data_IF_715781887778
#
_entry.id   IF_715781887778
#
_cell.length_a   1.000
_cell.length_b   1.000
_cell.length_c   1.000
_cell.angle_alpha   90.00
_cell.angle_beta   90.00
_cell.angle_gamma   90.00
#
_symmetry.space_group_name_H-M   'P 1'
#
loop_
_entity.id
_entity.type
_entity.pdbx_description
1 polymer ?
#
# COMPACT_ATOMS: atom_id res chain seq x y z
N UNK A 1 1.03 49.62 1.09
CA UNK A 1 1.13 48.30 1.86
C UNK A 1 1.03 47.38 0.32
N UNK A 2 0.35 47.72 -0.74
CA UNK A 2 0.25 46.21 -1.94
C UNK A 2 1.88 46.67 -3.05
N UNK A 3 2.41 47.91 -2.91
CA UNK A 3 3.84 47.77 -4.04
C UNK A 3 4.79 47.18 -3.46
N UNK A 4 4.79 46.91 -1.93
CA UNK A 4 5.96 46.39 -1.17
C UNK A 4 5.77 44.61 -1.52
N UNK A 5 4.72 44.00 -1.37
CA UNK A 5 4.48 42.59 -1.80
C UNK A 5 4.78 42.44 -2.86
N UNK A 6 4.42 43.18 -4.30
CA UNK A 6 4.81 42.61 -5.54
C UNK A 6 6.34 42.82 -5.55
N UNK A 7 6.81 43.76 -5.10
CA UNK A 7 8.46 44.24 -5.22
C UNK A 7 9.12 42.55 -4.06
N UNK A 8 8.77 42.04 -3.42
CA UNK A 8 9.13 41.11 -2.78
C UNK A 8 9.09 39.86 -3.31
N UNK A 9 8.12 39.44 -4.36
CA UNK A 9 7.23 38.03 -5.05
C UNK A 9 8.56 38.37 -6.19
N UNK A 10 8.96 39.92 -6.73
CA UNK A 10 9.57 39.66 -7.68
C UNK A 10 10.76 39.60 -7.65
N UNK A 11 11.22 39.76 -5.84
CA UNK A 11 12.75 39.49 -5.81
C UNK A 11 12.92 37.84 -5.42
N UNK A 12 11.80 37.67 -5.18
CA UNK A 12 11.68 35.99 -4.12
C UNK A 12 11.92 35.31 -6.01
N UNK A 13 11.37 35.39 -6.56
CA UNK A 13 11.15 34.85 -8.12
C UNK A 13 12.47 34.89 -8.52
N UNK A 14 13.36 36.32 -8.63
CA UNK A 14 14.85 36.33 -9.04
C UNK A 14 15.85 35.93 -8.38
N UNK A 15 15.59 36.01 -6.77
CA UNK A 15 16.92 35.08 -6.24
C UNK A 15 16.49 33.71 -6.30
N UNK A 16 15.30 32.74 -6.94
CA UNK A 16 15.14 31.19 -6.97
C UNK A 16 15.59 31.23 -8.33
N UNK A 17 15.64 31.83 -9.29
CA UNK A 17 16.00 32.05 -10.36
C UNK A 17 17.57 31.85 -10.80
N UNK A 18 18.01 32.54 -9.78
CA UNK A 18 19.44 33.19 -9.82
C UNK A 18 20.19 31.69 -9.55
N UNK A 19 19.48 31.54 -8.30
CA UNK A 19 19.95 30.06 -7.37
C UNK A 19 19.74 28.66 -8.65
N UNK A 20 18.81 28.93 -9.09
CA UNK A 20 18.28 27.22 -10.45
C UNK A 20 19.53 28.15 -11.20
N UNK A 21 19.69 29.18 -11.87
CA UNK A 21 20.82 28.72 -12.85
C UNK A 21 22.52 28.63 -12.33
N UNK A 22 22.54 28.91 -10.99
CA UNK A 22 23.93 29.25 -10.51
C UNK A 22 24.04 27.46 -10.25
N UNK A 23 22.78 26.79 -9.44
CA UNK A 23 23.17 25.07 -9.38
C UNK A 23 23.49 24.34 -10.95
N UNK A 24 22.66 24.92 -11.37
CA UNK A 24 22.61 24.16 -13.30
C UNK A 24 23.34 24.88 -14.30
N UNK A 25 24.17 25.97 -13.85
CA UNK A 25 25.70 26.42 -14.68
C UNK A 25 26.88 25.86 -14.51
N UNK A 26 27.50 24.97 -13.41
CA UNK A 26 28.36 24.76 -13.46
C UNK A 26 29.57 24.07 -14.62
N UNK A 27 28.75 23.31 -15.20
CA UNK A 27 29.17 22.40 -16.26
C UNK A 27 28.82 22.26 -17.45
N UNK A 28 28.25 23.81 -17.84
CA UNK A 28 28.31 23.90 -19.39
C UNK A 28 27.06 22.91 -20.34
N UNK A 29 26.49 22.26 -19.54
CA UNK A 29 25.47 21.12 -20.58
C UNK A 29 24.10 21.75 -20.99
N UNK A 30 23.69 22.68 -21.31
CA UNK A 30 22.64 23.65 -21.21
C UNK A 30 22.82 24.92 -22.17
N UNK A 31 24.10 24.63 -22.47
CA UNK A 31 24.36 25.88 -23.44
C UNK A 31 23.44 25.29 -25.22
N UNK A 32 23.19 24.07 -25.04
CA UNK A 32 22.30 23.59 -26.48
C UNK A 32 20.96 23.70 -26.16
N UNK A 33 20.41 23.90 -25.05
CA UNK A 33 18.94 24.35 -24.86
C UNK A 33 18.40 25.40 -23.96
N UNK A 34 17.05 25.93 -25.20
CA UNK A 34 17.06 27.46 -24.96
C UNK A 34 16.26 27.58 -23.57
N UNK A 35 16.26 29.10 -23.06
CA UNK A 35 15.66 29.65 -22.50
C UNK A 35 14.36 29.13 -21.57
N UNK A 36 13.75 28.95 -22.60
CA UNK A 36 12.13 27.86 -22.77
C UNK A 36 12.01 26.57 -22.51
N UNK A 37 13.26 26.00 -22.70
CA UNK A 37 13.34 24.57 -22.29
C UNK A 37 13.30 24.59 -20.62
N UNK A 38 14.31 25.98 -19.62
CA UNK A 38 14.46 26.09 -18.64
C UNK A 38 12.95 26.36 -17.55
N UNK A 39 12.03 26.93 -18.42
CA UNK A 39 10.97 27.30 -17.88
C UNK A 39 10.05 26.34 -17.85
N UNK A 40 9.84 25.46 -19.03
CA UNK A 40 9.12 24.52 -18.91
C UNK A 40 9.60 23.68 -17.94
N UNK A 41 10.86 22.87 -17.56
CA UNK A 41 11.59 22.16 -16.43
C UNK A 41 10.95 22.76 -15.45
N UNK A 42 11.06 23.96 -15.04
CA UNK A 42 10.56 24.69 -13.51
C UNK A 42 8.89 24.54 -13.25
N UNK A 43 8.35 25.01 -14.39
CA UNK A 43 6.85 24.36 -14.66
C UNK A 43 6.45 23.02 -14.25
N UNK A 44 7.37 21.78 -14.37
CA UNK A 44 6.67 20.87 -14.68
C UNK A 44 7.48 19.78 -13.12
N UNK A 45 8.71 20.77 -12.46
CA UNK A 45 8.78 20.39 -11.31
C UNK A 45 7.76 20.07 -10.47
N UNK A 46 6.93 20.73 -10.19
CA UNK A 46 5.88 20.11 -8.95
C UNK A 46 5.39 19.01 -9.27
N UNK A 47 4.88 19.23 -10.68
CA UNK A 47 3.90 18.04 -11.11
C UNK A 47 4.93 16.54 -10.96
N UNK A 48 6.13 16.98 -11.38
CA UNK A 48 7.19 15.49 -10.74
C UNK A 48 7.11 15.30 -9.11
N UNK A 49 7.90 16.44 -8.13
CA UNK A 49 7.72 16.50 -6.93
C UNK A 49 6.27 15.64 -7.03
N UNK A 50 4.94 16.02 -6.91
CA UNK A 50 3.70 15.48 -6.87
C UNK A 50 3.39 14.46 -7.29
N UNK A 51 3.86 13.67 -8.48
CA UNK A 51 3.72 12.44 -8.95
C UNK A 51 4.50 11.12 -8.54
N UNK A 52 5.66 11.38 -7.84
CA UNK A 52 6.83 10.85 -7.93
C UNK A 52 6.52 10.13 -6.80
N UNK A 53 5.73 9.44 -5.81
CA UNK A 53 5.17 8.79 -4.60
C UNK A 53 4.52 7.80 -5.58
N UNK A 54 3.68 8.20 -6.26
CA UNK A 54 2.90 7.48 -7.70
C UNK A 54 4.27 6.57 -8.19
N UNK A 55 4.69 7.09 -8.82
CA UNK A 55 5.78 6.23 -9.90
C UNK A 55 7.10 5.91 -9.29
N UNK A 56 7.26 5.82 -7.94
CA UNK A 56 8.02 5.17 -6.74
C UNK A 56 7.00 3.85 -6.61
N UNK A 57 6.09 3.79 -6.09
CA UNK A 57 5.04 2.57 -5.92
C UNK A 57 4.89 1.77 -6.96
N UNK A 58 4.62 1.90 -8.24
CA UNK A 58 3.94 1.35 -9.65
C UNK A 58 5.80 0.86 -9.82
N UNK A 59 6.90 1.38 -9.96
CA UNK A 59 7.97 1.06 -10.31
C UNK A 59 8.57 0.02 -9.48
N UNK A 60 8.28 -0.45 -7.93
CA UNK A 60 8.32 -1.59 -7.34
C UNK A 60 7.58 -2.36 -7.43
N UNK A 61 5.95 -2.28 -8.10
CA UNK A 61 5.38 -3.03 -8.13
C UNK A 61 5.40 -4.14 -9.52
N UNK A 62 5.97 -3.20 -10.44
CA UNK A 62 6.45 -3.47 -12.05
C UNK A 62 8.16 -4.42 -11.78
N UNK A 63 8.64 -3.83 -10.26
CA UNK A 63 9.85 -4.35 -10.03
C UNK A 63 9.91 -6.10 -9.48
N UNK A 64 9.03 -6.27 -8.59
CA UNK A 64 7.88 -7.12 -8.07
C UNK A 64 7.66 -8.14 -9.15
N UNK A 65 6.90 -8.04 -9.70
CA UNK A 65 6.14 -8.43 -10.83
C UNK A 65 7.62 -8.95 -12.10
N UNK A 66 8.40 -8.24 -12.36
CA UNK A 66 9.82 -8.65 -13.22
C UNK A 66 10.79 -9.80 -11.89
N UNK A 67 10.69 -9.60 -10.85
CA UNK A 67 11.61 -10.74 -10.00
C UNK A 67 10.90 -12.37 -9.93
N UNK A 68 9.30 -11.68 -9.79
CA UNK A 68 8.54 -12.62 -10.08
C UNK A 68 8.65 -13.62 -11.38
N UNK A 69 8.78 -12.82 -12.54
CA UNK A 69 8.80 -13.55 -13.98
C UNK A 69 9.97 -14.65 -14.07
N UNK A 70 10.98 -13.94 -13.84
CA UNK A 70 12.66 -14.35 -13.59
C UNK A 70 11.98 -15.58 -12.73
N UNK A 71 12.03 -15.35 -11.37
CA UNK A 71 11.52 -16.87 -10.77
C UNK A 71 10.97 -18.00 -11.52
N UNK A 72 9.06 -17.34 -11.86
CA UNK A 72 8.96 -18.01 -12.58
C UNK A 72 9.38 -19.02 -13.50
N UNK A 73 10.47 -18.67 -14.52
CA UNK A 73 11.11 -19.02 -15.84
C UNK A 73 12.35 -20.35 -15.16
N UNK A 74 13.21 -19.48 -14.20
CA UNK A 74 14.16 -20.56 -13.78
C UNK A 74 13.84 -21.30 -13.04
N UNK A 75 12.93 -21.05 -11.81
CA UNK A 75 12.33 -22.80 -11.30
C UNK A 75 11.59 -23.41 -12.61
N UNK A 76 10.55 -23.14 -13.01
CA UNK A 76 9.99 -23.99 -14.40
C UNK A 76 8.52 -24.22 -13.21
N UNK A 77 8.21 -23.05 -12.44
CA UNK A 77 7.09 -23.37 -11.86
C UNK A 77 5.91 -23.60 -12.69
N UNK A 78 4.95 -24.58 -12.38
CA UNK A 78 3.96 -25.08 -13.25
C UNK A 78 2.64 -25.28 -12.88
N UNK A 79 1.77 -25.04 -12.93
CA UNK A 79 -0.01 -24.60 -12.87
C UNK A 79 -0.14 -23.30 -12.41
N UNK A 80 -1.10 -23.67 -11.91
CA UNK A 80 -1.96 -21.88 -11.47
C UNK A 80 -2.36 -21.94 -10.16
N UNK A 81 -1.94 -22.61 -9.16
CA UNK A 81 -1.89 -22.77 -7.69
C UNK A 81 -0.60 -21.68 -7.32
N UNK A 82 -1.00 -20.23 -7.30
CA UNK A 82 -0.32 -19.17 -6.99
C UNK A 82 0.03 -18.95 -5.59
N UNK A 83 -0.72 -19.74 -4.96
CA UNK A 83 -0.83 -19.67 -3.38
C UNK A 83 -0.28 -20.80 -2.66
N UNK A 84 0.08 -21.59 -3.89
CA UNK A 84 0.94 -23.11 -3.02
C UNK A 84 2.63 -22.72 -2.60
N UNK A 85 3.00 -23.63 -1.89
CA UNK A 85 4.47 -23.38 -1.52
C UNK A 85 5.58 -23.13 -2.50
N UNK A 86 5.25 -23.55 -3.87
CA UNK A 86 6.00 -23.37 -4.79
C UNK A 86 6.12 -21.96 -5.19
N UNK A 87 5.54 -21.12 -4.96
CA UNK A 87 5.86 -19.66 -5.15
C UNK A 87 6.80 -18.87 -3.98
N UNK A 88 6.81 -19.51 -2.30
CA UNK A 88 7.25 -19.00 -1.47
C UNK A 88 8.59 -18.57 -1.09
N UNK A 89 9.44 -19.00 -2.10
CA UNK A 89 10.97 -18.23 -2.48
C UNK A 89 10.81 -16.80 -3.21
N UNK A 90 10.04 -17.44 -4.29
CA UNK A 90 9.64 -15.98 -4.91
C UNK A 90 9.11 -14.83 -4.17
N UNK A 91 7.57 -15.43 -3.40
CA UNK A 91 7.21 -14.46 -2.65
C UNK A 91 7.73 -13.95 -1.43
N UNK A 92 8.43 -14.50 -0.86
CA UNK A 92 9.99 -13.94 0.09
C UNK A 92 10.55 -13.15 -0.38
N UNK A 93 11.20 -13.26 -1.52
CA UNK A 93 12.11 -11.88 -1.75
C UNK A 93 11.41 -10.89 -2.71
N UNK A 94 9.88 -11.15 -3.17
CA UNK A 94 9.36 -9.67 -3.35
C UNK A 94 9.13 -9.10 -1.61
N UNK A 95 8.52 -9.84 -0.69
CA UNK A 95 8.33 -9.65 0.17
C UNK A 95 9.12 -8.95 1.45
N UNK A 96 10.39 -8.88 1.43
CA UNK A 96 11.53 -8.54 1.72
C UNK A 96 11.86 -7.57 1.13
N UNK A 97 11.94 -7.13 0.06
CA UNK A 97 11.68 -5.80 -0.82
C UNK A 97 10.95 -4.67 -0.41
N UNK A 98 9.59 -5.07 -0.04
CA UNK A 98 8.67 -3.94 0.53
C UNK A 98 8.72 -3.97 2.05
N UNK A 99 9.53 -4.88 3.24
CA UNK A 99 9.53 -4.72 4.27
C UNK A 99 10.83 -3.84 4.60
N UNK A 100 11.63 -3.85 3.96
CA UNK A 100 12.69 -3.26 3.83
C UNK A 100 12.58 -2.13 3.27
N UNK A 101 11.75 -1.78 2.34
CA UNK A 101 11.68 0.01 1.94
C UNK A 101 10.65 0.57 2.82
N UNK A 102 9.22 -0.15 3.28
CA UNK A 102 8.61 0.36 4.40
C UNK A 102 9.54 0.61 6.17
N UNK A 103 10.59 -0.32 6.20
CA UNK A 103 11.52 0.01 7.30
C UNK A 103 12.28 1.35 7.46
N UNK A 104 12.62 1.35 6.29
CA UNK A 104 14.34 2.33 5.54
C UNK A 104 13.85 3.54 5.31
N UNK A 105 12.45 3.68 4.51
CA UNK A 105 11.68 5.06 4.08
C UNK A 105 10.99 5.54 5.06
N UNK A 106 10.32 4.61 5.60
CA UNK A 106 8.82 5.05 6.64
C UNK A 106 9.06 5.12 8.07
N UNK A 107 10.21 3.76 8.19
CA UNK A 107 10.17 3.41 9.72
C UNK A 107 9.49 2.73 9.99
N UNK A 108 8.50 2.21 9.17
CA UNK A 108 7.49 1.28 9.75
C UNK A 108 7.81 0.21 10.66
N UNK A 109 6.92 0.15 11.80
CA UNK A 109 7.28 -0.66 12.86
C UNK A 109 5.61 -1.77 13.00
N UNK A 110 5.62 -2.83 13.38
CA UNK A 110 4.52 -3.78 13.88
C UNK A 110 5.06 -4.24 15.02
N UNK A 111 3.65 -4.01 15.62
CA UNK A 111 4.12 -4.42 16.96
C UNK A 111 2.65 -5.45 17.25
N UNK A 112 2.42 -6.19 18.29
CA UNK A 112 1.70 -7.59 18.53
C UNK A 112 1.36 -8.21 17.36
N UNK A 113 2.30 -8.74 16.70
CA UNK A 113 2.44 -10.03 15.89
C UNK A 113 1.52 -10.86 16.56
N UNK A 114 2.40 -11.10 18.00
CA UNK A 114 1.49 -12.30 18.75
C UNK A 114 0.18 -12.71 18.64
N UNK A 115 -0.58 -11.45 18.81
CA UNK A 115 -1.89 -11.54 18.86
C UNK A 115 -2.52 -11.67 17.64
N UNK A 116 -1.79 -12.63 16.52
CA UNK A 116 -2.10 -12.68 15.36
C UNK A 116 -2.81 -14.27 15.48
N UNK A 117 -4.27 -14.76 15.48
CA UNK A 117 -4.58 -16.23 15.76
C UNK A 117 -4.43 -17.45 14.70
N UNK A 118 -3.97 -18.12 15.35
CA UNK A 118 -3.30 -19.26 14.75
C UNK A 118 -3.89 -19.82 13.61
N UNK A 119 -5.24 -20.01 14.05
CA UNK A 119 -6.16 -20.45 12.91
C UNK A 119 -7.00 -18.87 11.80
N UNK A 120 -7.96 -19.34 10.95
CA UNK A 120 -8.28 -18.48 10.36
C UNK A 120 -8.87 -17.43 11.34
N UNK A 121 -8.60 -15.83 10.21
CA UNK A 121 -8.36 -14.55 11.23
C UNK A 121 -8.80 -13.76 10.19
N UNK A 122 -9.78 -12.51 10.37
CA UNK A 122 -10.58 -11.55 9.79
C UNK A 122 -9.93 -10.49 10.49
N UNK A 123 -8.37 -9.96 9.35
CA UNK A 123 -7.96 -8.46 9.74
C UNK A 123 -8.32 -7.23 8.68
N UNK A 124 -8.75 -6.50 10.12
CA UNK A 124 -9.32 -5.47 9.36
C UNK A 124 -8.50 -4.01 9.50
N UNK A 125 -8.35 -3.67 8.63
CA UNK A 125 -6.89 -2.35 8.46
C UNK A 125 -7.50 -1.18 7.99
N UNK A 126 -7.19 0.04 8.34
CA UNK A 126 -7.87 1.45 7.49
C UNK A 126 -7.05 1.31 6.13
N UNK A 127 -8.03 2.61 5.75
CA UNK A 127 -7.66 2.39 4.34
C UNK A 127 -7.15 4.20 4.16
N UNK A 128 -5.69 3.93 4.18
CA UNK A 128 -5.25 5.49 3.56
C UNK A 128 -5.16 5.54 2.60
N UNK A 129 -4.54 6.74 2.09
CA UNK A 129 -4.84 7.05 -0.24
C UNK A 129 -4.33 6.12 -0.95
N UNK A 130 -2.77 5.87 -0.20
CA UNK A 130 -2.42 4.36 -0.57
C UNK A 130 -2.40 3.25 0.49
N UNK A 131 -3.08 2.03 0.49
CA UNK A 131 -2.56 0.90 1.59
C UNK A 131 -1.20 0.25 2.01
N UNK A 132 -0.34 1.20 1.51
CA UNK A 132 1.18 0.98 1.78
C UNK A 132 1.59 0.04 2.78
N UNK A 133 1.23 0.60 3.85
CA UNK A 133 1.19 0.28 5.16
C UNK A 133 0.51 -1.24 5.56
N UNK A 134 -0.56 -1.22 4.78
CA UNK A 134 -1.02 -2.66 5.04
C UNK A 134 -0.23 -3.47 4.17
N UNK A 135 0.44 -3.39 3.01
CA UNK A 135 1.28 -3.87 2.48
C UNK A 135 2.77 -4.38 3.18
N UNK A 136 3.18 -3.39 3.73
CA UNK A 136 4.55 -4.11 4.51
C UNK A 136 4.08 -4.82 5.70
N UNK A 137 2.38 -4.32 6.20
CA UNK A 137 2.23 -5.21 7.22
C UNK A 137 2.24 -6.82 6.78
N UNK A 138 1.22 -6.80 5.82
CA UNK A 138 1.23 -8.63 4.98
C UNK A 138 2.52 -8.66 4.98
N UNK A 139 3.25 -7.94 4.32
CA UNK A 139 4.53 -8.27 4.07
C UNK A 139 5.46 -9.26 5.34
N UNK A 140 5.72 -7.95 6.37
CA UNK A 140 6.18 -8.73 7.48
C UNK A 140 5.54 -9.81 8.08
N UNK A 141 4.17 -10.14 8.22
CA UNK A 141 3.48 -11.04 8.79
C UNK A 141 3.75 -12.51 8.31
N UNK A 142 3.89 -12.34 6.52
CA UNK A 142 4.31 -13.62 5.99
C UNK A 142 5.66 -14.06 6.19
N UNK A 143 6.76 -13.22 6.36
CA UNK A 143 8.20 -13.05 6.40
C UNK A 143 8.69 -13.25 7.90
N UNK A 144 7.34 -12.98 9.07
CA UNK A 144 7.76 -13.63 10.61
C UNK A 144 7.04 -15.39 10.59
N UNK A 145 6.20 -15.21 10.10
CA UNK A 145 5.09 -16.41 10.34
C UNK A 145 5.23 -17.44 9.43
N UNK A 146 5.13 -17.08 8.13
CA UNK A 146 5.38 -17.71 7.14
C UNK A 146 3.34 -17.92 6.41
N UNK A 147 3.06 -17.29 7.08
CA UNK A 147 1.22 -17.48 7.04
C UNK A 147 0.65 -15.96 5.88
N UNK A 148 -0.37 -16.59 4.85
CA UNK A 148 -0.57 -16.33 3.67
C UNK A 148 -1.97 -15.38 4.05
N UNK A 149 -1.70 -14.07 4.23
CA UNK A 149 -2.87 -12.74 4.16
C UNK A 149 -3.38 -13.00 3.10
N UNK A 150 -4.39 -13.56 2.52
CA UNK A 150 -5.23 -13.02 1.44
C UNK A 150 -5.72 -11.60 1.82
N UNK A 151 -5.88 -10.94 0.42
CA UNK A 151 -6.36 -9.50 0.51
C UNK A 151 -7.62 -8.93 -0.03
N UNK A 152 -8.52 -8.30 0.60
CA UNK A 152 -9.36 -7.55 -0.86
C UNK A 152 -8.83 -6.22 -1.19
N UNK A 153 -8.78 -6.05 -2.12
CA UNK A 153 -8.42 -4.92 -3.18
C UNK A 153 -9.41 -4.40 -3.70
N UNK A 154 -9.28 -3.11 -4.37
CA UNK A 154 -10.61 -2.31 -5.64
C UNK A 154 -10.52 -2.57 -6.35
N UNK A 155 -11.18 -3.06 -7.47
CA UNK A 155 -11.66 -3.40 -8.39
C UNK A 155 -10.45 -3.10 -9.21
N UNK A 156 -10.51 -1.78 -9.49
CA UNK A 156 -9.31 -1.08 -10.61
C UNK A 156 -8.19 -1.81 -9.96
N UNK A 157 -7.40 -1.41 -9.09
CA UNK A 157 -6.18 -2.12 -8.75
C UNK A 157 -6.24 -3.49 -9.44
N UNK A 158 -6.88 -4.19 -9.81
CA UNK A 158 -6.75 -5.55 -10.79
C UNK A 158 -6.61 -5.66 -12.34
N UNK A 159 -6.85 -3.92 -12.66
CA UNK A 159 -6.94 -3.76 -13.97
C UNK A 159 -5.80 -3.18 -14.73
N UNK A 160 -4.78 -3.05 -13.66
CA UNK A 160 -3.57 -2.54 -13.91
C UNK A 160 -2.65 -3.16 -15.31
N UNK A 161 -2.15 -2.82 -15.83
CA UNK A 161 -1.61 -3.84 -16.86
C UNK A 161 -0.24 -4.38 -16.78
N UNK A 162 -0.39 -5.90 -16.69
CA UNK A 162 1.21 -6.50 -16.10
C UNK A 162 1.28 -6.96 -15.01
N UNK A 163 0.44 -6.58 -14.09
CA UNK A 163 0.66 -6.85 -12.58
C UNK A 163 0.00 -8.15 -12.68
N UNK A 164 -0.47 -8.56 -13.06
CA UNK A 164 -1.49 -10.00 -12.79
C UNK A 164 -0.87 -11.30 -12.12
N UNK A 165 0.72 -11.39 -11.85
CA UNK A 165 1.29 -12.53 -11.64
C UNK A 165 1.52 -12.01 -10.00
N UNK A 166 2.42 -10.50 -10.01
CA UNK A 166 2.24 -10.44 -8.13
C UNK A 166 1.13 -10.32 -7.67
N UNK A 167 -0.13 -10.23 -8.43
CA UNK A 167 -1.72 -9.98 -8.09
C UNK A 167 -1.89 -11.29 -7.17
N UNK A 168 -1.86 -12.40 -7.94
CA UNK A 168 -2.09 -13.77 -7.55
C UNK A 168 -1.14 -14.01 -6.49
N UNK A 169 0.21 -13.85 -6.95
CA UNK A 169 1.22 -14.47 -5.96
C UNK A 169 0.73 -14.01 -4.65
N UNK A 170 0.81 -13.03 -4.63
CA UNK A 170 0.37 -12.22 -3.07
C UNK A 170 -1.00 -12.49 -2.30
N UNK A 171 -2.09 -13.49 -3.24
CA UNK A 171 -3.14 -13.73 -2.61
C UNK A 171 -4.11 -12.29 -2.75
N UNK A 172 -3.83 -11.71 -3.54
CA UNK A 172 -4.58 -10.47 -3.46
C UNK A 172 -5.88 -10.75 -4.62
N UNK A 173 -7.01 -10.46 -3.77
CA UNK A 173 -8.97 -10.39 -4.24
C UNK A 173 -9.64 -9.72 -3.98
N UNK A 174 -10.50 -9.55 -5.31
CA UNK A 174 -11.74 -8.40 -5.62
C UNK A 174 -13.02 -9.52 -5.28
N UNK A 175 -12.94 -10.29 -4.89
CA UNK A 175 -14.05 -11.16 -5.06
C UNK A 175 -15.29 -11.34 -4.17
N UNK A 176 -16.18 -11.60 -3.97
CA UNK A 176 -17.45 -11.14 -3.24
C UNK A 176 -17.22 -11.98 -1.77
N UNK A 177 -18.64 -11.46 -1.14
CA UNK A 177 -18.72 -12.17 0.31
C UNK A 177 -18.36 -13.40 0.33
N UNK A 178 -18.69 -14.53 -0.64
CA UNK A 178 -19.36 -15.74 -0.67
C UNK A 178 -17.49 -16.36 -0.62
N UNK A 179 -16.76 -15.78 -1.33
CA UNK A 179 -15.19 -16.40 -1.50
C UNK A 179 -14.38 -15.93 -0.32
N UNK A 180 -14.77 -14.26 -0.21
CA UNK A 180 -14.20 -14.30 1.34
C UNK A 180 -14.38 -15.07 2.53
N UNK A 181 -15.57 -16.06 2.37
CA UNK A 181 -15.83 -16.53 3.72
C UNK A 181 -15.19 -18.00 3.50
N UNK A 182 -15.40 -18.34 1.87
CA UNK A 182 -14.77 -19.21 1.76
C UNK A 182 -13.01 -19.48 2.45
N UNK A 183 -12.49 -18.25 1.80
CA UNK A 183 -11.19 -18.09 2.28
C UNK A 183 -10.50 -18.16 3.52
N UNK A 184 -11.84 -17.43 4.62
CA UNK A 184 -11.63 -17.60 5.73
C UNK A 184 -11.54 -19.36 6.39
N UNK A 185 -13.02 -20.35 5.86
CA UNK A 185 -12.88 -21.45 6.08
C UNK A 185 -11.80 -22.92 5.65
N UNK A 186 -11.20 -22.02 4.73
CA UNK A 186 -9.75 -22.74 4.45
C UNK A 186 -8.77 -22.69 4.80
N UNK A 187 -8.99 -22.21 6.45
CA UNK A 187 -7.83 -21.43 7.18
C UNK A 187 -6.65 -20.26 6.65
N UNK A 188 -7.29 -19.71 5.80
CA UNK A 188 -6.52 -18.44 5.89
C UNK A 188 -6.68 -17.29 6.39
N UNK A 189 -5.54 -16.23 6.71
CA UNK A 189 -5.97 -15.29 7.20
C UNK A 189 -6.58 -14.37 5.48
N UNK A 190 -7.59 -13.34 5.85
CA UNK A 190 -8.59 -12.38 5.10
C UNK A 190 -7.66 -11.08 5.65
N UNK A 191 -7.37 -9.98 5.13
CA UNK A 191 -7.60 -8.64 5.24
C UNK A 191 -8.72 -7.80 4.51
N UNK A 192 -8.92 -6.53 4.71
CA UNK A 192 -10.14 -6.07 4.80
C UNK A 192 -10.22 -4.31 4.89
N UNK A 193 -10.10 -3.96 4.48
CA UNK A 193 -10.60 -2.26 4.09
C UNK A 193 -11.54 -1.66 3.75
N UNK A 194 -12.60 -1.31 5.28
CA UNK A 194 -13.83 -1.63 4.85
C UNK A 194 -14.13 -0.03 4.60
N UNK A 195 -13.27 1.10 4.84
CA UNK A 195 -13.47 2.31 4.55
C UNK A 195 -13.65 2.55 3.12
N UNK A 196 -12.81 1.66 2.49
CA UNK A 196 -12.22 1.97 1.19
C UNK A 196 -11.97 3.49 0.24
N UNK A 197 -12.18 3.52 -0.75
CA UNK A 197 -12.42 4.57 -1.15
C UNK A 197 -12.54 6.06 -0.61
N UNK A 198 -13.72 5.92 0.32
CA UNK A 198 -13.89 6.85 1.05
C UNK A 198 -12.95 7.22 2.06
N UNK A 199 -12.82 6.20 3.36
CA UNK A 199 -11.95 6.52 4.02
C UNK A 199 -10.50 7.13 3.25
N UNK A 200 -9.69 6.28 2.48
CA UNK A 200 -8.43 7.22 1.49
C UNK A 200 -8.77 8.41 1.06
N UNK A 201 -10.18 9.30 1.04
CA UNK A 201 -10.34 10.42 0.76
C UNK A 201 -10.37 11.12 1.58
N UNK A 202 -10.65 10.78 2.84
CA UNK A 202 -11.27 11.76 3.72
C UNK A 202 -10.68 11.61 5.39
N UNK A 203 -10.36 9.94 5.66
CA UNK A 203 -8.73 10.05 6.47
C UNK A 203 -8.14 11.52 7.04
N UNK A 204 -8.07 11.66 8.48
CA UNK A 204 -7.13 12.30 8.63
C UNK A 204 -5.86 12.05 9.29
N UNK A 205 -5.09 12.47 10.23
CA UNK A 205 -3.30 12.04 10.41
C UNK A 205 -4.06 11.24 12.45
N UNK A 206 -5.39 11.16 12.40
CA UNK A 206 -5.93 11.16 13.69
C UNK A 206 -6.38 9.64 13.30
N UNK A 207 -6.67 9.07 11.78
CA UNK A 207 -6.73 7.78 11.29
C UNK A 207 -8.14 7.19 12.60
N UNK A 208 -9.06 7.56 12.86
CA UNK A 208 -10.12 6.93 13.19
C UNK A 208 -10.83 6.33 12.21
N UNK A 209 -11.00 4.96 12.28
CA UNK A 209 -11.83 3.95 11.44
C UNK A 209 -13.05 4.71 11.12
N UNK A 210 -12.95 4.95 9.43
CA UNK A 210 -14.01 5.48 8.41
C UNK A 210 -14.63 4.39 7.81
N UNK A 211 -15.85 3.14 8.14
CA UNK A 211 -16.09 2.53 7.37
C UNK A 211 -17.94 3.04 7.19
N UNK A 212 -18.15 3.33 7.74
CA UNK A 212 -19.66 4.09 7.99
C UNK A 212 -20.67 3.02 7.93
N UNK A 213 -21.38 2.79 6.81
CA UNK A 213 -22.28 1.82 7.34
C UNK A 213 -22.05 0.19 6.38
N UNK A 214 -20.86 0.66 5.78
CA UNK A 214 -19.59 -0.83 5.32
C UNK A 214 -20.14 -1.65 6.21
N UNK A 215 -21.14 -3.03 6.55
CA UNK A 215 -20.99 -4.11 7.46
C UNK A 215 -20.45 -5.14 6.37
N UNK A 216 -19.83 -5.19 5.72
CA UNK A 216 -19.62 -6.82 4.46
C UNK A 216 -18.56 -6.93 5.74
N UNK A 217 -17.55 -7.00 5.58
CA UNK A 217 -16.79 -7.64 6.58
C UNK A 217 -17.02 -8.37 7.99
N UNK A 218 -18.42 -7.38 8.72
CA UNK A 218 -18.58 -8.30 9.90
C UNK A 218 -19.81 -9.33 9.22
N UNK A 219 -20.56 -9.38 8.24
CA UNK A 219 -21.08 -10.62 8.16
C UNK A 219 -20.11 -11.53 7.26
N UNK A 220 -18.95 -11.44 6.72
CA UNK A 220 -17.67 -11.82 6.67
C UNK A 220 -17.63 -13.14 7.98
N UNK A 221 -17.22 -12.17 9.08
CA UNK A 221 -16.77 -12.74 10.05
C UNK A 221 -17.97 -13.69 10.82
N UNK A 222 -18.92 -13.48 10.65
CA UNK A 222 -20.21 -14.17 11.26
C UNK A 222 -20.62 -15.83 10.13
N UNK A 223 -20.58 -15.27 8.76
CA UNK A 223 -21.20 -16.43 8.24
C UNK A 223 -19.83 -17.43 7.71
N UNK A 224 -18.29 -17.21 8.17
CA UNK A 224 -17.26 -17.65 8.02
C UNK A 224 -17.14 -18.21 9.67
N UNK A 225 -17.63 -18.22 11.01
CA UNK A 225 -17.88 -18.72 12.30
C UNK A 225 -16.62 -18.11 12.46
N UNK A 226 -16.22 -17.16 12.10
CA UNK A 226 -14.59 -16.65 12.63
C UNK A 226 -14.30 -16.19 14.03
N UNK A 227 -14.03 -16.68 15.46
CA UNK A 227 -14.24 -15.88 16.37
C UNK A 227 -13.55 -14.47 16.80
N UNK A 228 -12.59 -14.64 16.41
CA UNK A 228 -11.52 -14.01 16.41
C UNK A 228 -11.30 -12.37 15.09
N UNK A 229 -11.20 -11.19 15.55
CA UNK A 229 -11.22 -10.33 15.03
C UNK A 229 -9.59 -9.94 15.13
N UNK A 230 -8.60 -9.46 14.35
CA UNK A 230 -7.75 -8.68 14.73
C UNK A 230 -8.03 -6.95 13.99
N UNK A 231 -8.21 -6.49 14.87
CA UNK A 231 -8.59 -4.83 14.46
C UNK A 231 -6.65 -4.02 14.31
N UNK A 232 -6.55 -3.83 13.84
CA UNK A 232 -5.04 -2.83 13.14
C UNK A 232 -5.43 -1.21 13.50
N UNK A 233 -5.05 -0.46 14.55
CA UNK A 233 -4.77 0.84 14.43
C UNK A 233 -3.43 1.58 14.55
N UNK A 234 -3.58 2.57 13.62
CA UNK A 234 -2.24 2.80 13.42
C UNK A 234 -2.11 4.20 14.74
N UNK A 235 -1.11 4.06 15.37
CA UNK A 235 -0.67 5.39 16.13
C UNK A 235 0.06 6.46 15.41
N UNK A 236 -0.08 7.52 15.79
CA UNK A 236 0.79 8.38 15.28
C UNK A 236 2.26 8.20 15.61
N UNK A 237 3.27 8.21 14.18
CA UNK A 237 4.64 7.97 14.18
C UNK A 237 4.80 6.60 13.54
N UNK A 238 3.90 6.03 13.20
CA UNK A 238 4.20 5.07 11.89
C UNK A 238 4.20 3.11 13.01
N UNK A 239 4.05 3.78 13.69
CA UNK A 239 3.66 2.14 14.21
C UNK A 239 2.22 1.77 14.31
N UNK A 240 2.13 0.67 14.07
CA UNK A 240 1.05 -0.40 13.93
C UNK A 240 0.64 -1.10 15.35
N UNK A 241 -0.20 -1.24 16.04
CA UNK A 241 -0.76 -1.76 16.67
C UNK A 241 -1.83 -3.05 16.20
N UNK A 242 -1.50 -4.18 16.25
CA UNK A 242 -2.68 -5.40 16.43
C UNK A 242 -3.42 -5.23 17.82
N UNK A 243 -4.36 -5.28 18.13
CA UNK A 243 -5.58 -5.52 18.41
C UNK A 243 -6.39 -6.73 18.45
N UNK A 244 -6.97 -7.54 19.39
CA UNK A 244 -7.69 -8.34 19.40
C UNK A 244 -8.95 -7.95 19.69
N UNK A 245 -10.25 -8.25 18.60
CA UNK A 245 -11.27 -8.09 19.53
C UNK A 245 -12.07 -9.43 19.49
N UNK A 246 -12.35 -9.23 20.67
CA UNK A 246 -13.23 -11.14 20.64
C UNK A 246 -15.29 -10.67 20.25
N UNK A 247 -15.61 -11.09 19.11
CA UNK A 247 -16.80 -10.86 18.76
C UNK A 247 -17.47 -11.20 19.39
N UNK A 248 -18.16 -10.42 20.25
CA UNK A 248 -19.70 -10.84 21.07
C UNK A 248 -20.62 -10.60 20.13
N UNK A 249 -21.36 -11.51 19.62
CA UNK A 249 -22.39 -11.52 18.68
C UNK A 249 -23.20 -10.84 19.48
N UNK A 250 -23.57 -9.60 19.33
CA UNK A 250 -24.54 -8.57 19.81
C UNK A 250 -24.99 -8.30 18.42
N UNK A 251 -24.85 -8.30 17.12
CA UNK A 251 -25.53 -7.86 16.34
C UNK A 251 -27.22 -8.38 16.00
N UNK A 252 -27.79 -7.63 16.62
CA UNK A 252 -29.63 -8.03 16.48
C UNK A 252 -29.83 -7.67 15.09
N UNK A 253 -30.73 -8.70 14.87
CA UNK A 253 -31.27 -8.97 13.44
C UNK A 253 -31.94 -7.15 12.99
N UNK A 254 -32.08 -6.30 12.11
CA UNK A 254 -32.90 -5.97 11.35
C UNK A 254 -33.06 -6.85 9.72
#
# INVERSE_FOLDING_TARGET
>A
MISSFSYVEQEEVTWLMDLLKNWMYPNNYLGIFTDYTVYLLVILTPFIILLSPVLVILGCIYLSNFLLNIYKIKIKVKGDDYLSKSWDTGRRAVLYLWDMYGTVWHGYEVHGMDKVPEGPGLVVFYHGAFPLDYFYFVSRLYLQTGRLCQSVVDYHFSKIPGIKLFYKVHGLTHDGREECVEILRKGYLLGVLPGGAREALFSDENYSLLWGSRKGFAHVARDAKVGHLSGCMNVPDGQLFLYMEGFQSNFAPM
#
